data_IF_690077243154
#
_entry.id   IF_690077243154
#
_cell.length_a   1.000
_cell.length_b   1.000
_cell.length_c   1.000
_cell.angle_alpha   90.00
_cell.angle_beta   90.00
_cell.angle_gamma   90.00
#
_symmetry.space_group_name_H-M   'P 1'
#
loop_
_entity.id
_entity.type
_entity.pdbx_description
1 polymer ?
#
# COMPACT_ATOMS: atom_id res chain seq x y z
N UNK A 1 -3.45 3.88 11.67
CA UNK A 1 -3.68 2.68 10.98
C UNK A 1 -2.02 2.10 10.70
N UNK A 2 -1.61 2.69 9.36
CA UNK A 2 -0.12 2.49 9.20
C UNK A 2 0.49 3.30 9.80
N UNK A 3 0.21 4.07 10.66
CA UNK A 3 1.32 5.29 11.31
C UNK A 3 0.90 4.28 12.78
N UNK A 4 -0.23 3.65 13.47
CA UNK A 4 -0.32 2.77 14.71
C UNK A 4 0.63 1.80 14.33
N UNK A 5 0.44 1.30 13.23
CA UNK A 5 1.43 -0.14 12.92
C UNK A 5 2.60 -0.34 13.29
N UNK A 6 3.08 1.00 12.71
CA UNK A 6 4.54 1.01 13.36
C UNK A 6 5.07 1.59 14.43
N UNK A 7 4.26 2.60 14.95
CA UNK A 7 4.63 2.71 15.96
C UNK A 7 4.23 1.90 17.09
N UNK A 8 3.25 1.16 17.11
CA UNK A 8 3.14 0.13 18.36
C UNK A 8 3.48 -1.52 18.03
N UNK A 9 3.55 -1.82 16.64
CA UNK A 9 3.88 -3.32 16.12
C UNK A 9 5.16 -3.33 15.90
N UNK A 10 6.21 -2.04 15.51
CA UNK A 10 7.36 -2.22 14.84
C UNK A 10 8.60 -0.93 15.19
N UNK A 11 7.80 -0.22 15.96
CA UNK A 11 9.21 0.75 16.79
C UNK A 11 8.60 2.48 16.56
N UNK A 12 9.04 3.53 17.51
CA UNK A 12 8.81 4.82 18.16
C UNK A 12 9.16 5.41 16.74
N UNK A 13 8.29 5.64 15.45
CA UNK A 13 8.43 7.26 14.75
C UNK A 13 9.59 7.15 13.81
N UNK A 14 9.63 8.12 12.65
CA UNK A 14 10.41 8.26 11.82
C UNK A 14 11.91 7.78 11.30
N UNK A 15 12.54 6.97 12.74
CA UNK A 15 13.86 6.28 12.27
C UNK A 15 13.34 4.60 11.62
N UNK A 16 13.95 4.32 10.90
CA UNK A 16 13.65 2.85 9.97
C UNK A 16 14.64 1.85 11.19
N UNK A 17 14.49 1.31 12.55
CA UNK A 17 14.84 0.53 13.46
C UNK A 17 15.14 -1.02 12.18
N UNK A 18 16.29 -1.44 12.70
CA UNK A 18 16.90 -3.02 12.29
C UNK A 18 15.48 -4.22 12.16
N UNK A 19 14.53 -3.84 13.37
CA UNK A 19 13.04 -4.00 12.40
C UNK A 19 12.14 -4.34 11.64
N UNK A 20 12.18 -2.79 11.29
CA UNK A 20 11.51 -2.54 10.39
C UNK A 20 12.43 -2.27 8.68
N UNK A 21 13.62 -2.41 8.62
CA UNK A 21 14.49 -2.71 7.85
C UNK A 21 14.36 -4.24 7.17
N UNK A 22 13.87 -4.87 8.68
CA UNK A 22 14.18 -6.34 8.39
C UNK A 22 12.39 -7.17 7.89
N UNK A 23 11.51 -6.32 8.14
CA UNK A 23 10.22 -6.44 8.27
C UNK A 23 9.54 -5.74 6.68
N UNK A 24 10.33 -5.07 6.00
CA UNK A 24 10.56 -4.56 4.93
C UNK A 24 11.45 -5.09 3.77
N UNK A 25 12.48 -5.93 4.20
CA UNK A 25 13.26 -6.78 3.33
C UNK A 25 12.30 -8.11 2.69
N UNK A 26 11.76 -8.37 4.44
CA UNK A 26 11.13 -9.35 4.17
C UNK A 26 9.69 -9.68 2.61
N UNK A 27 9.00 -8.55 3.21
CA UNK A 27 8.07 -8.19 2.69
C UNK A 27 8.05 -8.13 1.43
N UNK A 28 9.42 -7.22 0.71
CA UNK A 28 9.31 -7.41 -0.54
C UNK A 28 10.15 -8.72 -0.99
N UNK A 29 10.94 -9.61 -0.92
CA UNK A 29 11.39 -11.02 -0.98
C UNK A 29 10.41 -11.87 -1.14
N UNK A 30 8.98 -11.73 -0.27
CA UNK A 30 7.80 -12.26 -0.43
C UNK A 30 7.03 -11.97 -1.98
N UNK A 31 7.05 -10.92 -2.29
CA UNK A 31 6.54 -10.22 -3.10
C UNK A 31 7.45 -10.81 -4.67
N UNK A 32 8.37 -10.54 -4.58
CA UNK A 32 9.24 -10.48 -5.72
C UNK A 32 9.35 -11.85 -5.97
N UNK A 33 9.44 -12.69 -5.52
CA UNK A 33 9.31 -14.39 -5.73
C UNK A 33 8.07 -14.64 -5.91
N UNK A 34 6.79 -13.45 -5.01
CA UNK A 34 4.79 -14.11 -5.04
C UNK A 34 5.31 -15.86 -4.47
N UNK A 35 5.78 -15.71 -3.37
CA UNK A 35 5.77 -16.89 -2.21
C UNK A 35 5.29 -16.79 -0.98
N UNK A 36 4.32 -17.54 -0.27
CA UNK A 36 3.57 -17.44 1.07
C UNK A 36 4.43 -17.18 1.94
N UNK A 37 6.19 -18.11 1.65
CA UNK A 37 7.13 -17.83 2.97
C UNK A 37 8.33 -17.90 2.35
N UNK A 38 9.07 -17.66 2.83
CA UNK A 38 11.09 -17.60 3.04
C UNK A 38 11.63 -18.75 3.80
N UNK A 39 12.73 -19.55 3.05
CA UNK A 39 13.35 -20.54 3.99
C UNK A 39 14.28 -19.29 4.80
N UNK A 40 14.19 -19.86 6.34
CA UNK A 40 15.24 -18.77 7.34
C UNK A 40 16.57 -18.74 6.93
N UNK A 41 16.99 -19.69 6.48
CA UNK A 41 18.65 -20.00 6.14
C UNK A 41 19.03 -19.16 5.24
N UNK A 42 18.53 -18.47 3.99
CA UNK A 42 18.50 -17.41 2.97
C UNK A 42 17.72 -16.14 3.47
N UNK A 43 17.65 -16.02 4.70
CA UNK A 43 17.31 -14.82 5.19
C UNK A 43 18.53 -14.25 5.60
N UNK A 44 19.52 -12.62 5.43
CA UNK A 44 20.30 -11.93 6.51
C UNK A 44 19.90 -11.48 7.16
N UNK A 45 18.81 -12.37 8.73
CA UNK A 45 18.01 -11.43 9.73
C UNK A 45 18.93 -11.85 10.81
N UNK A 46 19.03 -10.85 11.63
CA UNK A 46 19.61 -11.50 13.23
C UNK A 46 18.41 -12.13 13.95
N UNK A 47 18.70 -13.11 14.63
CA UNK A 47 18.25 -14.27 15.33
C UNK A 47 17.06 -13.22 16.57
N UNK A 48 18.32 -11.49 16.93
CA UNK A 48 17.28 -11.27 18.29
C UNK A 48 16.06 -10.43 17.55
N UNK A 49 16.10 -10.04 15.87
CA UNK A 49 14.93 -9.20 15.12
C UNK A 49 14.18 -9.93 14.83
N UNK A 50 14.56 -11.10 14.34
CA UNK A 50 13.43 -12.22 13.90
C UNK A 50 12.79 -12.42 15.92
N UNK A 51 12.86 -12.68 16.73
CA UNK A 51 12.65 -13.36 17.82
C UNK A 51 11.30 -11.78 18.70
N UNK A 52 11.84 -10.66 17.98
CA UNK A 52 10.88 -9.04 18.41
C UNK A 52 9.71 -9.13 17.66
N UNK A 53 10.25 -9.56 16.24
CA UNK A 53 9.04 -9.53 14.97
C UNK A 53 7.76 -10.58 15.59
N UNK A 54 8.63 -11.70 15.84
CA UNK A 54 7.68 -13.27 15.84
C UNK A 54 6.72 -12.36 17.11
N UNK A 55 7.25 -11.73 18.56
CA UNK A 55 6.60 -11.46 19.38
C UNK A 55 5.69 -10.31 19.18
N UNK A 56 5.94 -9.57 18.05
CA UNK A 56 5.29 -8.13 18.11
C UNK A 56 4.11 -9.17 16.94
N UNK A 57 3.78 -10.19 16.58
CA UNK A 57 2.89 -10.87 15.73
C UNK A 57 2.93 -10.15 14.20
N UNK A 58 4.57 -9.89 13.76
CA UNK A 58 4.62 -9.96 13.06
C UNK A 58 5.09 -10.80 11.57
N UNK A 59 5.83 -11.37 12.29
CA UNK A 59 5.92 -12.41 11.53
C UNK A 59 5.82 -14.34 12.21
N UNK A 60 5.80 -14.89 11.35
CA UNK A 60 5.82 -16.39 12.10
C UNK A 60 6.61 -17.25 11.63
N UNK A 61 7.18 -18.17 12.30
CA UNK A 61 8.51 -19.03 11.46
C UNK A 61 7.58 -20.68 11.82
N UNK A 62 7.53 -21.25 10.93
CA UNK A 62 7.46 -23.14 11.11
C UNK A 62 7.84 -23.92 9.85
N UNK A 63 9.02 -24.75 10.69
CA UNK A 63 9.42 -25.95 9.22
C UNK A 63 10.88 -24.99 8.82
N UNK A 64 11.23 -24.16 9.81
CA UNK A 64 12.23 -23.51 8.91
C UNK A 64 12.27 -22.39 8.06
N UNK A 65 10.95 -21.79 8.16
CA UNK A 65 10.44 -20.84 7.21
C UNK A 65 9.62 -20.37 7.92
N UNK A 66 9.83 -18.83 7.36
CA UNK A 66 9.09 -17.01 7.80
C UNK A 66 8.54 -16.69 6.93
N UNK A 67 6.93 -16.48 7.60
CA UNK A 67 6.23 -15.81 6.57
C UNK A 67 5.75 -14.43 7.37
N UNK A 68 4.60 -13.76 6.77
CA UNK A 68 4.15 -12.42 7.28
C UNK A 68 3.02 -13.66 8.37
N UNK A 69 2.66 -12.79 9.46
CA UNK A 69 1.40 -13.29 9.85
C UNK A 69 -0.08 -13.27 9.70
N UNK A 70 0.17 -11.92 8.66
CA UNK A 70 -0.90 -11.23 8.05
C UNK A 70 -0.93 -10.79 7.00
N UNK A 71 -1.67 -10.80 5.97
CA UNK A 71 -1.24 -9.86 4.47
C UNK A 71 -1.08 -8.65 5.33
N UNK A 72 -1.63 -7.69 5.68
CA UNK A 72 -1.95 -6.59 6.45
C UNK A 72 -0.36 -5.94 6.74
N UNK A 73 0.13 -6.81 7.21
CA UNK A 73 1.78 -6.68 7.56
C UNK A 73 2.46 -6.06 6.75
N UNK A 74 2.18 -7.33 5.82
CA UNK A 74 3.17 -7.07 4.41
C UNK A 74 2.54 -6.03 3.21
N UNK A 75 1.57 -5.85 3.91
CA UNK A 75 1.41 -4.45 3.08
C UNK A 75 1.49 -3.24 3.74
N UNK A 76 1.32 -3.09 5.01
CA UNK A 76 2.01 -2.01 5.69
C UNK A 76 3.67 -1.58 5.45
N UNK A 77 4.18 -2.72 5.34
CA UNK A 77 5.84 -2.89 5.20
C UNK A 77 5.91 -2.40 4.07
N UNK A 78 5.39 -3.02 2.64
CA UNK A 78 5.62 -2.65 1.29
C UNK A 78 5.21 -1.11 1.26
N UNK A 79 4.17 -0.43 2.00
CA UNK A 79 4.01 0.68 2.30
C UNK A 79 4.83 1.56 2.20
N UNK A 80 5.44 1.06 3.41
CA UNK A 80 7.05 1.92 4.01
C UNK A 80 7.82 1.89 3.43
N UNK A 81 8.07 0.98 2.57
CA UNK A 81 9.28 0.92 1.05
C UNK A 81 8.82 1.91 0.43
N UNK A 82 7.82 2.40 0.07
CA UNK A 82 6.78 3.36 -0.72
C UNK A 82 7.44 4.41 -0.80
N UNK A 83 7.22 4.69 1.00
CA UNK A 83 7.13 6.55 1.27
C UNK A 83 8.76 6.61 1.60
N UNK A 84 9.33 5.55 1.92
CA UNK A 84 11.16 5.66 1.92
C UNK A 84 11.77 6.32 0.29
N UNK A 85 11.11 5.58 -0.41
CA UNK A 85 11.63 5.68 -1.64
C UNK A 85 10.95 6.58 -2.73
N UNK A 86 9.98 7.74 -1.98
CA UNK A 86 9.01 8.38 -2.95
C UNK A 86 9.36 9.09 -4.09
N UNK A 87 10.99 9.88 -3.67
CA UNK A 87 11.32 10.59 -4.89
C UNK A 87 12.25 10.06 -5.59
N UNK A 88 12.42 8.42 -5.65
CA UNK A 88 13.32 7.91 -6.51
C UNK A 88 12.54 7.06 -7.26
N UNK A 89 11.44 6.80 -7.15
CA UNK A 89 10.29 5.37 -7.73
C UNK A 89 9.60 5.88 -9.06
N UNK A 90 10.12 5.39 -10.31
CA UNK A 90 10.00 5.60 -11.82
C UNK A 90 8.33 4.88 -11.93
N UNK A 91 7.50 5.84 -12.42
CA UNK A 91 6.38 5.18 -13.03
C UNK A 91 6.18 3.96 -13.81
N UNK A 92 7.40 3.62 -14.93
CA UNK A 92 7.44 2.09 -15.06
C UNK A 92 7.78 1.14 -14.00
N UNK A 93 8.63 1.12 -12.82
CA UNK A 93 8.86 0.49 -11.77
C UNK A 93 7.10 0.23 -10.98
N UNK A 94 6.76 1.00 -10.48
CA UNK A 94 5.36 0.72 -10.06
C UNK A 94 4.03 -0.18 -10.73
N UNK A 95 4.38 0.40 -12.36
CA UNK A 95 3.73 -0.61 -12.83
C UNK A 95 3.92 -1.64 -13.12
N UNK A 96 5.09 -2.11 -13.17
CA UNK A 96 5.90 -3.41 -12.92
C UNK A 96 5.65 -4.31 -11.87
N UNK A 97 5.42 -3.43 -10.70
CA UNK A 97 5.15 -4.06 -9.22
C UNK A 97 3.55 -4.43 -9.18
N UNK A 98 2.72 -3.81 -9.93
CA UNK A 98 1.22 -3.96 -10.05
C UNK A 98 1.42 -5.44 -10.92
N UNK A 99 1.98 -5.71 -11.80
CA UNK A 99 1.77 -7.08 -12.05
C UNK A 99 1.51 -7.80 -11.18
N UNK A 100 2.23 -8.08 -9.74
CA UNK A 100 1.95 -8.93 -8.55
C UNK A 100 0.87 -7.88 -7.73
N UNK A 101 -0.25 -8.88 -7.39
CA UNK A 101 -1.56 -8.63 -7.35
C UNK A 101 -1.30 -7.60 -5.56
N UNK A 102 -0.15 -8.56 -4.50
CA UNK A 102 0.62 -7.52 -3.85
C UNK A 102 0.40 -6.67 -3.30
N UNK A 103 0.92 -6.02 -4.43
CA UNK A 103 1.33 -4.35 -4.50
C UNK A 103 -0.10 -3.79 -4.46
N UNK A 104 -1.07 -4.11 -5.13
CA UNK A 104 -2.55 -3.22 -5.57
C UNK A 104 -2.64 -2.57 -4.29
N UNK A 105 -2.55 -2.69 -3.17
CA UNK A 105 -3.41 -2.23 -1.80
C UNK A 105 -2.03 -1.43 -1.46
N UNK A 106 -1.01 -1.63 -1.36
CA UNK A 106 0.48 -0.71 -1.21
C UNK A 106 0.44 0.37 -1.70
N UNK A 107 0.10 0.51 -3.15
CA UNK A 107 0.45 1.38 -3.96
C UNK A 107 -1.08 2.18 -4.10
N UNK A 108 -2.45 1.35 -3.30
CA UNK A 108 -3.43 2.16 -3.18
C UNK A 108 -3.60 3.33 -2.12
N UNK A 109 -2.43 2.44 -0.99
CA UNK A 109 -2.19 3.57 0.22
C UNK A 109 -1.39 4.83 -0.23
N UNK A 110 0.22 4.14 -1.03
CA UNK A 110 0.75 5.35 -1.58
C UNK A 110 0.09 6.47 -2.30
N UNK A 111 -0.30 5.83 -3.26
CA UNK A 111 -1.31 7.36 -3.65
C UNK A 111 -2.57 7.95 -2.87
N UNK A 112 -3.19 7.41 -2.24
CA UNK A 112 -4.17 8.47 -1.11
C UNK A 112 -2.66 9.30 -0.27
N UNK A 113 -1.87 8.55 0.52
CA UNK A 113 -0.91 9.49 1.41
C UNK A 113 -0.82 10.87 0.45
N UNK A 114 -0.29 10.36 -0.84
CA UNK A 114 0.76 12.00 -1.53
C UNK A 114 -0.32 12.51 -2.19
N UNK A 115 -1.92 12.19 -2.31
CA UNK A 115 -3.20 13.12 -2.34
C UNK A 115 -3.38 13.96 -1.37
N UNK A 116 -3.27 13.39 0.27
CA UNK A 116 -3.50 14.12 1.39
C UNK A 116 -2.35 14.55 1.52
N UNK A 117 -1.50 15.24 1.43
CA UNK A 117 -0.13 15.88 1.44
C UNK A 117 0.18 16.77 0.91
N UNK A 118 -0.78 17.72 1.14
CA UNK A 118 -0.36 19.19 -0.10
C UNK A 118 0.91 18.98 -0.54
N UNK A 119 2.07 19.19 0.31
CA UNK A 119 3.59 19.29 0.09
C UNK A 119 4.12 18.01 -1.29
N UNK A 120 2.88 17.02 -1.60
CA UNK A 120 3.68 16.06 -2.27
C UNK A 120 2.53 15.41 -3.71
N UNK A 121 1.15 16.49 -3.66
CA UNK A 121 0.28 16.55 -4.73
C UNK A 121 1.07 16.99 -5.64
N UNK A 122 1.69 17.80 -6.42
CA UNK A 122 3.06 17.82 -7.17
C UNK A 122 3.28 16.14 -7.52
N UNK A 123 4.00 16.00 -6.48
CA UNK A 123 4.61 14.15 -6.71
C UNK A 123 3.18 13.52 -7.60
N UNK A 124 1.75 13.37 -6.75
CA UNK A 124 0.98 12.55 -7.39
C UNK A 124 0.69 13.30 -8.62
N UNK A 125 0.56 14.25 -9.11
CA UNK A 125 0.35 15.07 -10.61
C UNK A 125 1.10 14.50 -11.64
N UNK A 126 2.59 14.34 -11.24
CA UNK A 126 3.63 13.77 -12.31
C UNK A 126 3.34 12.05 -12.30
N UNK A 127 3.39 11.66 -11.43
CA UNK A 127 3.10 10.21 -11.23
C UNK A 127 1.62 9.82 -12.27
N UNK A 128 0.62 10.63 -12.02
CA UNK A 128 -0.67 10.49 -13.17
C UNK A 128 0.01 10.87 -14.57
N UNK A 129 0.52 11.74 -14.80
CA UNK A 129 0.82 12.05 -15.96
C UNK A 129 1.77 11.04 -16.97
N UNK A 130 2.68 10.85 -15.99
CA UNK A 130 3.72 10.00 -16.93
C UNK A 130 2.68 8.52 -17.27
N UNK A 131 1.88 8.13 -15.94
CA UNK A 131 1.60 7.04 -16.01
C UNK A 131 0.26 6.93 -17.08
N UNK A 132 -0.76 8.12 -17.63
CA UNK A 132 -1.03 8.26 -18.61
C UNK A 132 -0.31 8.15 -20.27
N UNK A 133 0.76 9.08 -20.62
CA UNK A 133 1.92 8.70 -21.44
C UNK A 133 2.26 7.37 -20.91
N UNK A 134 2.63 6.81 -20.54
CA UNK A 134 2.71 5.17 -20.46
C UNK A 134 1.70 4.08 -20.68
N UNK A 135 0.54 4.78 -20.93
CA UNK A 135 -0.56 3.94 -20.46
C UNK A 135 -0.97 2.68 -19.64
N UNK A 136 -0.36 3.42 -18.38
CA UNK A 136 -0.02 2.29 -17.28
C UNK A 136 -1.77 2.13 -16.29
N UNK A 137 -2.76 1.62 -16.80
CA UNK A 137 -3.82 1.95 -16.59
C UNK A 137 -4.46 1.45 -15.39
N UNK A 138 -3.62 0.69 -15.26
CA UNK A 138 -3.89 0.10 -13.46
C UNK A 138 -3.50 0.78 -12.73
N UNK A 139 -2.20 1.83 -12.80
CA UNK A 139 -1.42 2.45 -11.56
C UNK A 139 -2.45 3.87 -12.05
N UNK A 140 -2.96 4.21 -12.94
CA UNK A 140 -3.88 5.48 -13.07
C UNK A 140 -5.38 5.34 -12.27
N UNK A 141 -5.81 3.83 -12.51
CA UNK A 141 -6.26 3.19 -11.33
C UNK A 141 -6.64 3.54 -9.90
N UNK A 142 -5.20 3.64 -9.62
CA UNK A 142 -5.07 3.25 -8.11
C UNK A 142 -4.62 4.84 -7.97
N UNK A 143 -4.10 5.35 -8.52
CA UNK A 143 -4.00 6.93 -8.14
C UNK A 143 -5.24 7.86 -7.94
N UNK A 144 -6.12 7.58 -8.76
CA UNK A 144 -7.50 7.83 -8.65
C UNK A 144 -8.48 7.19 -7.69
N UNK A 145 -8.03 6.41 -7.08
CA UNK A 145 -8.69 5.44 -6.22
C UNK A 145 -8.31 6.56 -4.52
N UNK A 146 -6.63 7.17 -4.96
CA UNK A 146 -6.66 7.65 -3.82
C UNK A 146 -6.77 9.33 -3.66
N UNK A 147 -6.84 10.07 -4.80
CA UNK A 147 -8.01 10.92 -4.80
C UNK A 147 -9.32 11.21 -4.46
N UNK A 148 -10.14 9.74 -5.04
CA UNK A 148 -11.38 9.96 -4.22
C UNK A 148 -11.51 9.98 -3.49
N UNK A 149 -10.84 9.37 -2.22
CA UNK A 149 -10.55 9.24 -1.27
C UNK A 149 -10.04 10.14 0.00
N UNK A 150 -9.24 10.86 -1.05
CA UNK A 150 -8.73 12.38 -0.05
C UNK A 150 -9.72 12.92 0.33
N UNK A 151 -9.37 14.20 0.82
CA UNK A 151 -10.30 15.30 2.02
C UNK A 151 -10.60 16.51 0.89
N UNK A 152 -9.44 16.38 -0.40
CA UNK A 152 -9.78 17.09 -1.00
C UNK A 152 -9.74 16.90 -2.40
N UNK A 153 -10.57 16.14 -3.16
CA UNK A 153 -10.29 15.56 -4.48
C UNK A 153 -9.99 16.84 -5.28
N UNK A 154 -10.65 17.35 -5.33
CA UNK A 154 -10.51 19.27 -6.02
C UNK A 154 -9.24 19.75 -6.44
N UNK A 155 -8.75 19.73 -5.03
CA UNK A 155 -7.52 19.85 -5.55
C UNK A 155 -5.99 19.48 -6.05
N UNK A 156 -6.21 17.87 -5.75
CA UNK A 156 -5.60 17.16 -6.20
C UNK A 156 -6.04 16.72 -7.68
N UNK A 157 -7.15 16.56 -8.45
CA UNK A 157 -7.20 16.39 -9.71
C UNK A 157 -7.68 18.04 -10.49
N UNK A 158 -7.58 19.31 -10.03
CA UNK A 158 -6.98 20.21 -11.09
C UNK A 158 -6.84 20.35 -12.21
N UNK A 159 -5.69 19.65 -12.40
CA UNK A 159 -4.59 19.24 -13.61
C UNK A 159 -5.10 18.21 -14.50
N UNK A 160 -5.67 17.83 -13.99
CA UNK A 160 -6.40 17.02 -15.14
C UNK A 160 -8.20 17.15 -15.57
N UNK A 161 -8.17 18.85 -15.86
CA UNK A 161 -9.26 19.91 -16.79
C UNK A 161 -8.50 19.96 -17.85
N UNK A 162 -9.31 19.17 -18.83
CA UNK A 162 -8.39 19.14 -20.13
C UNK A 162 -9.40 18.50 -21.18
N UNK A 163 -8.42 18.01 -22.56
CA UNK A 163 -9.27 17.25 -23.41
C UNK A 163 -9.58 15.93 -22.77
N UNK A 164 -8.54 15.19 -21.77
CA UNK A 164 -8.69 13.97 -21.15
C UNK A 164 -9.67 14.04 -19.98
N UNK A 165 -10.60 14.77 -19.90
CA UNK A 165 -11.63 15.00 -18.68
C UNK A 165 -12.26 13.76 -18.86
N UNK A 166 -13.15 13.91 -19.85
CA UNK A 166 -14.03 12.32 -20.23
C UNK A 166 -13.94 11.40 -19.68
N UNK A 167 -12.33 11.09 -20.31
CA UNK A 167 -11.67 9.69 -19.76
C UNK A 167 -11.70 9.95 -18.23
N UNK A 168 -11.08 10.70 -17.18
CA UNK A 168 -11.03 10.92 -15.92
C UNK A 168 -12.91 10.14 -15.52
N UNK A 169 -13.30 11.53 -15.98
CA UNK A 169 -14.79 11.24 -15.72
C UNK A 169 -15.55 9.80 -15.53
N UNK A 170 -15.07 9.32 -16.73
CA UNK A 170 -15.59 7.61 -17.18
C UNK A 170 -14.82 6.34 -16.07
N UNK A 171 -13.58 6.27 -15.58
CA UNK A 171 -13.19 5.51 -14.97
C UNK A 171 -13.00 6.10 -13.57
N UNK A 172 -13.46 7.54 -12.81
CA UNK A 172 -13.92 8.01 -11.50
C UNK A 172 -14.92 6.81 -10.94
N UNK A 173 -16.05 7.16 -12.15
CA UNK A 173 -17.65 6.71 -11.56
C UNK A 173 -17.47 5.54 -11.70
N UNK A 174 -16.71 4.68 -12.12
CA UNK A 174 -16.40 3.31 -12.71
C UNK A 174 -15.74 2.59 -11.20
N UNK A 175 -14.89 3.49 -10.82
CA UNK A 175 -14.00 3.71 -9.62
C UNK A 175 -15.02 3.92 -8.56
N UNK A 176 -15.75 4.77 -8.41
CA UNK A 176 -16.27 4.96 -7.22
C UNK A 176 -17.73 4.36 -7.42
N UNK A 177 -18.00 3.36 -7.67
CA UNK A 177 -19.19 2.66 -8.08
C UNK A 177 -18.56 1.29 -7.71
N UNK A 178 -17.36 0.39 -8.12
CA UNK A 178 -16.59 -0.52 -7.78
C UNK A 178 -16.55 -0.40 -6.00
N UNK A 179 -16.09 0.69 -5.35
CA UNK A 179 -15.73 1.04 -4.05
C UNK A 179 -16.91 1.12 -3.51
N UNK A 180 -18.24 1.57 -3.89
CA UNK A 180 -19.69 1.30 -3.25
C UNK A 180 -20.32 0.64 -3.36
N UNK A 181 -20.07 -0.63 -4.18
CA UNK A 181 -20.80 -1.92 -4.56
C UNK A 181 -20.17 -3.19 -4.16
N UNK A 182 -18.85 -3.14 -3.80
CA UNK A 182 -18.38 -4.07 -3.20
C UNK A 182 -18.33 -4.36 -1.61
N UNK A 183 -19.06 -3.49 -1.12
CA UNK A 183 -19.93 -3.48 0.58
C UNK A 183 -21.27 -4.33 -0.08
N UNK A 184 -21.68 -4.91 -1.06
CA UNK A 184 -22.68 -5.76 -1.13
C UNK A 184 -23.06 -6.53 -1.44
N UNK A 185 -21.61 -7.62 -1.50
CA UNK A 185 -21.48 -8.58 -2.27
C UNK A 185 -20.70 -9.97 -1.70
N UNK A 186 -20.55 -9.74 -0.13
CA UNK A 186 -19.85 -11.06 0.52
C UNK A 186 -20.96 -11.29 1.36
N UNK A 187 -21.85 -12.38 1.52
CA UNK A 187 -22.43 -13.37 2.47
C UNK A 187 -21.65 -14.28 2.92
N UNK A 188 -21.08 -13.82 4.42
CA UNK A 188 -20.41 -14.24 5.80
C UNK A 188 -20.60 -15.78 5.40
N UNK A 189 -19.28 -16.48 4.90
CA UNK A 189 -19.47 -18.08 5.83
C UNK A 189 -17.65 -18.05 5.46
N UNK A 190 -16.84 -17.82 7.23
CA UNK A 190 -16.58 -18.93 7.98
C UNK A 190 -15.24 -18.88 7.19
N UNK A 191 -13.99 -18.40 7.16
CA UNK A 191 -12.68 -18.05 7.08
C UNK A 191 -12.32 -16.58 7.60
N UNK A 192 -11.61 -15.92 8.83
CA UNK A 192 -11.16 -15.20 8.91
C UNK A 192 -10.24 -13.63 8.32
N UNK A 193 -11.02 -13.61 7.30
CA UNK A 193 -10.99 -12.23 6.71
C UNK A 193 -11.67 -10.97 7.42
N UNK A 194 -10.52 -10.40 8.03
CA UNK A 194 -11.02 -9.02 9.34
C UNK A 194 -11.68 -8.53 7.88
N UNK A 195 -12.28 -7.26 7.50
CA UNK A 195 -13.14 -6.64 6.21
C UNK A 195 -12.07 -5.17 6.24
N UNK A 196 -11.67 -5.57 4.43
CA UNK A 196 -10.83 -4.62 4.43
C UNK A 196 -11.52 -3.16 4.33
N UNK A 197 -12.81 -3.16 4.26
CA UNK A 197 -13.70 -1.89 4.66
C UNK A 197 -13.27 -1.44 6.03
N UNK A 198 -13.59 -1.98 7.38
CA UNK A 198 -13.32 -1.38 8.52
C UNK A 198 -12.01 -0.91 8.77
N UNK A 199 -11.41 -1.23 8.27
CA UNK A 199 -9.97 -1.01 8.16
C UNK A 199 -9.84 0.14 7.30
N UNK A 200 -10.38 0.30 6.44
CA UNK A 200 -10.22 1.47 5.57
C UNK A 200 -10.51 2.91 6.29
N UNK A 201 -11.87 2.32 7.19
CA UNK A 201 -12.64 3.97 7.86
C UNK A 201 -11.65 4.15 9.10
N UNK A 202 -11.62 2.97 9.35
CA UNK A 202 -10.32 3.60 10.78
C UNK A 202 -8.66 3.70 10.54
N UNK A 203 -8.12 3.50 9.33
CA UNK A 203 -6.60 4.06 8.29
C UNK A 203 -7.38 5.45 7.98
N UNK A 204 -8.60 5.98 7.73
CA UNK A 204 -9.29 7.42 7.36
C UNK A 204 -8.90 8.31 8.62
N UNK A 205 -9.31 7.38 9.62
CA UNK A 205 -9.96 8.44 11.00
C UNK A 205 -8.07 8.52 11.86
N UNK A 206 -7.37 7.72 11.62
CA UNK A 206 -5.97 7.95 12.03
C UNK A 206 -5.14 8.12 10.96
N UNK A 207 -5.21 8.70 10.50
CA UNK A 207 -4.41 9.98 9.24
C UNK A 207 -4.85 11.78 9.43
N UNK A 208 -6.02 11.44 10.35
CA UNK A 208 -6.50 12.88 10.97
C UNK A 208 -5.16 13.72 12.23
N UNK A 209 -4.48 12.55 12.44
CA UNK A 209 -3.78 12.79 13.56
C UNK A 209 -2.13 13.12 13.40
#
# INVERSE_FOLDING_TARGET
MLTWFWRYHVGNGSEVSEECGALINISLSLAEKFTPDLSRYKLPIAPQILDALMRQDCLRVAEERVAVTHRFVGDCARFRYLLGNRREMEVSELATMLRNPLWSQPIRWFALYLAMKSAETETWQELLQESLEGQHLQLVDLLLDGAILSRQPSSVLNPCVGEQLPFFIERLFSRLFAIATITLHYPWKGYGFVNDFTHLTQAYQSLRL
#
